data_IF_690572293651
#
_entry.id   IF_690572293651
#
_cell.length_a   1.000
_cell.length_b   1.000
_cell.length_c   1.000
_cell.angle_alpha   90.00
_cell.angle_beta   90.00
_cell.angle_gamma   90.00
#
_symmetry.space_group_name_H-M   'P 1'
#
loop_
_entity.id
_entity.type
_entity.pdbx_description
1 polymer ?
#
# COMPACT_ATOMS: atom_id res chain seq x y z
N UNK A 1 -15.07 6.74 -52.00
CA UNK A 1 -13.73 6.75 -51.28
C UNK A 1 -13.89 6.89 -49.66
N UNK A 2 -13.47 6.41 -48.95
CA UNK A 2 -13.76 6.15 -47.51
C UNK A 2 -12.09 6.65 -46.87
N UNK A 3 -12.63 8.08 -46.37
CA UNK A 3 -11.03 8.83 -46.00
C UNK A 3 -10.90 7.87 -44.64
N UNK A 4 -9.92 7.06 -43.80
CA UNK A 4 -10.04 6.33 -42.74
C UNK A 4 -8.87 7.88 -42.02
N UNK A 5 -9.65 7.97 -40.92
CA UNK A 5 -9.02 9.10 -39.91
C UNK A 5 -7.94 7.87 -39.32
N UNK A 6 -6.93 7.50 -39.10
CA UNK A 6 -6.19 7.00 -38.14
C UNK A 6 -6.42 7.77 -36.86
N UNK A 7 -6.54 7.15 -35.86
CA UNK A 7 -6.87 7.67 -34.69
C UNK A 7 -5.53 7.20 -33.93
N UNK A 8 -4.67 8.43 -33.96
CA UNK A 8 -3.23 7.85 -33.16
C UNK A 8 -3.67 8.01 -31.87
N UNK A 9 -3.60 7.29 -30.93
CA UNK A 9 -3.71 6.80 -29.93
C UNK A 9 -2.46 7.56 -29.42
N UNK A 10 -2.04 8.61 -28.95
CA UNK A 10 -0.90 9.29 -28.40
C UNK A 10 -0.52 8.41 -27.16
N UNK A 11 0.16 7.41 -27.43
CA UNK A 11 1.14 6.91 -25.88
C UNK A 11 1.55 7.57 -25.21
N UNK A 12 1.31 8.42 -23.71
CA UNK A 12 1.98 8.83 -23.26
C UNK A 12 3.37 8.65 -22.80
N UNK A 13 4.34 8.57 -23.45
CA UNK A 13 5.87 8.23 -23.09
C UNK A 13 5.48 9.10 -21.90
N UNK A 14 5.88 8.26 -20.81
CA UNK A 14 6.62 8.94 -19.57
C UNK A 14 7.94 8.88 -19.85
N UNK A 15 8.12 10.71 -20.28
CA UNK A 15 9.83 10.83 -20.28
C UNK A 15 10.66 10.69 -19.00
N UNK A 16 11.10 10.06 -19.25
CA UNK A 16 12.00 9.56 -17.74
C UNK A 16 13.07 10.54 -18.16
N UNK A 17 12.77 11.93 -17.29
CA UNK A 17 13.66 12.74 -16.95
C UNK A 17 14.47 12.32 -16.20
N UNK A 18 15.66 12.46 -16.60
CA UNK A 18 16.84 12.27 -16.32
C UNK A 18 17.56 13.25 -15.39
N UNK A 19 16.77 13.90 -14.65
CA UNK A 19 17.10 15.44 -14.07
C UNK A 19 17.94 15.09 -13.20
N UNK A 20 19.32 15.83 -13.22
CA UNK A 20 20.22 15.75 -12.41
C UNK A 20 19.47 15.91 -10.72
N UNK A 21 19.72 15.01 -9.85
CA UNK A 21 19.39 15.36 -8.54
C UNK A 21 19.82 16.50 -7.86
N UNK A 22 19.11 17.48 -7.79
CA UNK A 22 20.18 18.58 -6.69
C UNK A 22 19.40 18.09 -5.59
N UNK A 23 19.78 18.87 -4.62
CA UNK A 23 19.54 18.66 -2.93
C UNK A 23 18.06 19.13 -2.88
N UNK A 24 17.13 19.35 -3.58
CA UNK A 24 15.93 20.54 -3.38
C UNK A 24 14.94 19.62 -4.46
N UNK A 25 15.94 18.93 -5.31
CA UNK A 25 14.76 17.38 -5.52
C UNK A 25 14.32 16.15 -4.68
N UNK A 26 13.01 16.43 -4.75
CA UNK A 26 12.21 14.62 -3.82
C UNK A 26 11.69 14.07 -4.86
N UNK A 27 11.39 13.07 -4.58
CA UNK A 27 11.46 11.77 -4.86
C UNK A 27 10.52 10.88 -4.15
N UNK A 28 9.22 10.20 -4.58
CA UNK A 28 8.59 9.07 -3.91
C UNK A 28 8.97 7.98 -4.18
N UNK A 29 9.84 7.34 -2.66
CA UNK A 29 10.11 5.99 -2.77
C UNK A 29 9.17 5.23 -2.16
N UNK A 30 8.59 4.92 -1.17
CA UNK A 30 7.57 3.94 -0.43
C UNK A 30 6.82 4.50 0.64
N UNK A 31 5.73 4.10 1.32
CA UNK A 31 5.27 4.17 2.42
C UNK A 31 5.65 2.92 3.18
N UNK A 32 5.99 3.54 4.94
CA UNK A 32 6.67 2.72 5.75
C UNK A 32 5.39 2.34 6.67
N UNK A 33 5.33 1.00 7.05
CA UNK A 33 4.41 0.60 8.43
C UNK A 33 5.59 0.28 9.48
N UNK A 34 5.29 0.46 10.56
CA UNK A 34 6.02 -0.40 11.71
C UNK A 34 4.90 -1.17 11.96
N UNK A 35 5.78 -2.77 11.88
CA UNK A 35 5.11 -3.70 12.73
C UNK A 35 5.88 -4.51 13.73
N UNK A 36 5.28 -5.40 14.60
CA UNK A 36 5.82 -5.89 15.74
C UNK A 36 7.09 -7.17 14.93
N UNK A 37 6.60 -7.92 13.67
CA UNK A 37 6.98 -9.06 13.26
C UNK A 37 7.03 -9.00 12.13
N UNK A 38 7.99 -9.17 11.77
CA UNK A 38 7.90 -8.77 9.58
C UNK A 38 8.07 -9.86 8.65
N UNK A 39 8.10 -10.88 9.50
CA UNK A 39 7.61 -12.57 8.69
C UNK A 39 6.16 -12.80 8.86
N UNK A 40 5.07 -12.30 9.98
CA UNK A 40 4.26 -12.52 10.02
C UNK A 40 3.64 -11.26 9.09
N UNK A 41 3.79 -10.36 9.44
CA UNK A 41 3.37 -8.62 7.85
C UNK A 41 3.80 -9.29 6.84
N UNK A 42 4.37 -10.08 6.51
CA UNK A 42 5.38 -10.72 4.88
C UNK A 42 4.24 -11.25 4.45
N UNK A 43 3.93 -12.27 5.51
CA UNK A 43 2.89 -13.47 5.16
C UNK A 43 1.43 -12.93 4.99
N UNK A 44 0.92 -11.70 5.69
CA UNK A 44 -0.26 -11.11 6.05
C UNK A 44 -0.74 -10.50 4.42
N UNK A 45 0.50 -9.40 3.97
CA UNK A 45 0.36 -8.87 2.77
C UNK A 45 0.23 -9.68 1.46
N UNK A 46 1.28 -10.60 1.42
CA UNK A 46 1.32 -11.96 0.29
C UNK A 46 0.43 -12.41 0.69
N UNK A 47 -0.29 -13.14 1.03
CA UNK A 47 -1.75 -13.90 1.37
C UNK A 47 -2.52 -13.36 0.83
N UNK A 48 -3.04 -12.60 1.89
CA UNK A 48 -4.15 -12.00 1.78
C UNK A 48 -4.52 -10.49 0.52
N UNK A 49 -3.66 -10.32 0.14
CA UNK A 49 -3.67 -8.66 -0.86
C UNK A 49 -3.13 -8.50 -1.65
N UNK A 50 -2.17 -9.48 -2.00
CA UNK A 50 -1.46 -9.88 -3.47
C UNK A 50 0.58 -9.23 -3.21
N UNK A 51 0.60 -8.97 -2.19
CA UNK A 51 2.14 -8.12 -2.24
C UNK A 51 3.44 -9.39 -2.58
N UNK A 52 3.99 -8.56 -3.18
CA UNK A 52 5.00 -9.52 -3.79
C UNK A 52 6.78 -9.09 -2.97
N UNK A 53 7.33 -10.36 -2.74
CA UNK A 53 8.56 -9.75 -1.56
C UNK A 53 9.55 -8.83 -2.58
N UNK A 54 9.64 -8.00 -2.33
CA UNK A 54 11.02 -7.25 -3.40
C UNK A 54 12.67 -7.34 -2.70
N UNK A 55 12.16 -7.54 -1.34
CA UNK A 55 13.69 -7.41 -0.01
C UNK A 55 13.04 -7.44 0.95
N UNK A 56 13.91 -8.84 2.28
CA UNK A 56 14.04 -8.96 3.08
C UNK A 56 15.36 -8.73 3.32
N UNK A 57 15.12 -8.51 5.10
CA UNK A 57 16.23 -8.64 5.99
C UNK A 57 15.39 -8.96 6.90
N UNK A 58 15.11 -10.60 7.53
CA UNK A 58 15.07 -10.94 8.71
C UNK A 58 15.31 -10.87 9.89
N UNK A 59 15.18 -10.30 10.93
CA UNK A 59 14.01 -9.90 11.35
C UNK A 59 13.51 -8.63 11.07
N UNK A 60 14.61 -7.66 11.27
CA UNK A 60 14.32 -6.32 10.80
C UNK A 60 13.53 -5.33 9.98
N UNK A 61 13.44 -6.00 9.12
CA UNK A 61 13.18 -5.13 7.27
C UNK A 61 12.49 -5.88 6.79
N UNK A 62 11.56 -5.62 5.34
CA UNK A 62 11.47 -5.95 4.26
C UNK A 62 10.72 -4.47 3.19
N UNK A 63 10.90 -5.11 2.23
CA UNK A 63 10.06 -4.14 1.07
C UNK A 63 9.18 -5.36 0.52
N UNK A 64 7.80 -4.60 0.62
CA UNK A 64 6.95 -5.74 -0.57
C UNK A 64 6.63 -4.58 -1.41
N UNK A 65 6.02 -5.31 -2.99
CA UNK A 65 5.51 -3.93 -3.71
C UNK A 65 4.09 -4.60 -4.23
N UNK A 66 3.05 -3.67 -4.71
CA UNK A 66 1.68 -3.76 -5.37
C UNK A 66 1.83 -3.00 -6.23
N UNK A 67 1.82 -2.95 -7.87
CA UNK A 67 2.57 -2.53 -9.16
C UNK A 67 3.10 -1.40 -8.30
N UNK A 68 2.38 -0.27 -8.30
CA UNK A 68 3.92 1.34 -8.23
C UNK A 68 3.71 1.13 -6.96
N UNK A 69 3.17 0.63 -6.23
CA UNK A 69 3.37 0.98 -4.33
C UNK A 69 4.65 0.25 -3.86
N UNK A 70 5.38 0.69 -3.48
CA UNK A 70 6.40 0.14 -2.41
C UNK A 70 6.12 0.00 -1.03
N UNK A 71 5.74 -0.74 -0.05
CA UNK A 71 5.47 -0.79 1.17
C UNK A 71 6.65 -1.02 1.88
N UNK A 72 7.15 -0.66 2.81
CA UNK A 72 8.09 -1.13 3.35
C UNK A 72 7.74 -1.54 5.36
N UNK A 73 8.27 -2.34 5.50
CA UNK A 73 7.71 -3.02 6.45
C UNK A 73 8.89 -2.78 7.74
N UNK A 74 9.28 -2.08 8.20
CA UNK A 74 10.17 -1.95 9.73
C UNK A 74 9.53 -2.75 10.94
N UNK A 75 10.59 -3.47 11.12
CA UNK A 75 9.75 -4.14 13.02
C UNK A 75 11.40 -3.15 13.76
N UNK A 76 11.03 -4.41 14.67
CA UNK A 76 11.68 -3.07 16.23
C UNK A 76 13.46 -2.98 15.86
N UNK A 77 14.05 -3.79 15.34
CA UNK A 77 15.24 -3.43 15.42
C UNK A 77 15.53 -3.05 13.92
N UNK A 78 14.92 -2.67 13.03
CA UNK A 78 14.83 -1.88 12.10
C UNK A 78 15.73 -0.21 11.72
N UNK A 79 16.20 0.31 11.49
CA UNK A 79 16.86 1.88 11.90
C UNK A 79 15.24 2.76 11.57
N UNK A 80 14.21 2.31 11.00
CA UNK A 80 12.99 3.06 10.50
C UNK A 80 12.58 2.82 11.37
N UNK A 81 12.60 2.24 12.72
CA UNK A 81 12.02 1.72 14.08
C UNK A 81 12.45 2.60 15.01
N UNK A 82 13.49 3.37 15.21
CA UNK A 82 14.53 3.75 16.67
C UNK A 82 13.42 5.24 17.02
N UNK A 83 13.67 4.94 18.59
CA UNK A 83 12.87 5.79 19.34
C UNK A 83 13.26 7.33 18.98
N UNK A 84 12.28 8.28 18.56
CA UNK A 84 12.58 9.61 18.78
C UNK A 84 13.15 10.36 20.01
N UNK A 85 13.99 11.61 19.50
CA UNK A 85 14.99 11.71 20.29
C UNK A 85 14.72 12.26 21.87
N UNK A 86 12.99 12.70 21.38
CA UNK A 86 12.30 12.48 23.03
C UNK A 86 11.64 11.26 24.01
N UNK A 87 12.00 10.40 23.01
CA UNK A 87 12.13 9.01 23.84
C UNK A 87 10.89 8.08 23.15
N UNK A 88 10.29 8.94 22.77
CA UNK A 88 8.81 8.49 21.96
C UNK A 88 9.16 7.36 21.12
N UNK A 89 8.19 6.23 21.37
CA UNK A 89 8.91 4.85 20.73
C UNK A 89 7.53 5.26 19.22
N UNK A 90 8.32 4.62 17.99
CA UNK A 90 7.47 4.86 16.64
C UNK A 90 6.42 3.26 16.54
N UNK A 91 5.14 3.53 16.92
CA UNK A 91 4.72 2.22 17.19
C UNK A 91 3.22 2.16 15.83
N UNK A 92 2.77 1.02 15.84
CA UNK A 92 1.90 0.26 14.46
C UNK A 92 0.41 1.38 14.72
N UNK A 93 -0.27 1.09 13.70
CA UNK A 93 -1.57 1.67 14.09
C UNK A 93 -1.84 3.33 13.19
N UNK A 94 -2.65 4.09 13.75
CA UNK A 94 -2.68 5.72 13.30
C UNK A 94 -3.86 5.40 12.41
N UNK A 95 -4.23 6.48 11.81
CA UNK A 95 -5.24 6.54 10.61
C UNK A 95 -5.08 6.43 9.05
N UNK A 96 -3.88 7.35 8.58
CA UNK A 96 -2.89 7.40 7.57
C UNK A 96 -3.03 5.59 6.96
N UNK A 97 -3.21 5.79 5.58
CA UNK A 97 -2.91 4.69 5.33
C UNK A 97 -3.17 4.37 3.71
N UNK A 98 -2.53 3.37 3.12
CA UNK A 98 -2.66 2.74 1.46
C UNK A 98 -4.35 2.71 1.06
N UNK A 99 -4.38 3.09 0.09
CA UNK A 99 -5.58 2.95 -0.68
C UNK A 99 -5.16 1.68 -1.63
N UNK A 100 -6.04 0.96 -2.00
CA UNK A 100 -6.09 -0.03 -2.61
C UNK A 100 -7.27 -0.17 -3.59
N UNK A 101 -7.61 0.05 -4.63
CA UNK A 101 -8.47 -0.22 -5.60
C UNK A 101 -9.09 -1.54 -6.05
N UNK A 102 -9.74 -1.86 -5.95
CA UNK A 102 -11.13 -3.00 -6.09
C UNK A 102 -11.92 -3.07 -7.41
N UNK A 103 -11.92 -4.00 -8.10
CA UNK A 103 -13.06 -4.38 -8.81
C UNK A 103 -14.63 -4.36 -8.37
N UNK A 104 -14.18 -5.42 -7.45
CA UNK A 104 -15.72 -5.76 -6.41
C UNK A 104 -15.17 -6.06 -5.25
N UNK A 105 -15.81 -4.81 -4.56
CA UNK A 105 -15.33 -4.54 -3.04
C UNK A 105 -16.25 -5.35 -2.39
N UNK A 106 -17.28 -5.82 -2.18
CA UNK A 106 -18.36 -6.59 -1.62
C UNK A 106 -17.89 -8.20 -1.48
N UNK A 107 -17.42 -8.65 -2.14
CA UNK A 107 -16.42 -9.76 -3.07
C UNK A 107 -15.10 -10.07 -2.06
N UNK A 108 -14.66 -8.71 -2.25
CA UNK A 108 -13.31 -8.99 -1.14
C UNK A 108 -13.26 -8.82 0.03
N UNK A 109 -14.59 -7.92 0.99
CA UNK A 109 -15.08 -8.16 2.01
C UNK A 109 -14.81 -9.61 2.34
N UNK A 110 -16.01 -10.55 1.35
CA UNK A 110 -16.52 -11.36 1.86
C UNK A 110 -15.44 -12.54 2.08
N UNK A 111 -14.26 -12.73 1.26
CA UNK A 111 -13.44 -13.51 1.34
C UNK A 111 -11.96 -13.01 2.46
N UNK A 112 -12.06 -11.77 2.70
CA UNK A 112 -11.55 -11.57 3.45
C UNK A 112 -11.99 -12.13 5.42
N UNK A 113 -13.96 -11.58 5.55
CA UNK A 113 -14.11 -11.77 6.48
C UNK A 113 -13.93 -13.73 6.86
N UNK A 114 -13.93 -14.22 5.88
CA UNK A 114 -13.88 -15.52 5.95
C UNK A 114 -12.71 -16.50 6.21
N UNK A 115 -11.40 -14.88 6.35
CA UNK A 115 -9.94 -15.57 6.40
C UNK A 115 -9.76 -14.77 7.66
N UNK A 116 -11.06 -14.21 8.77
CA UNK A 116 -11.03 -13.07 9.51
C UNK A 116 -9.85 -12.44 9.65
N UNK A 117 -9.73 -11.57 9.38
CA UNK A 117 -9.56 -10.40 9.43
C UNK A 117 -10.22 -9.34 9.53
N UNK A 118 -9.48 -8.44 10.57
CA UNK A 118 -10.01 -7.51 10.91
C UNK A 118 -10.66 -6.23 10.39
N UNK A 119 -11.81 -5.70 10.58
CA UNK A 119 -12.06 -4.74 10.29
C UNK A 119 -12.20 -3.74 11.13
N UNK A 120 -11.90 -2.77 10.32
CA UNK A 120 -12.64 -0.81 10.98
C UNK A 120 -13.75 -0.65 11.42
N UNK A 121 -14.36 -1.13 10.22
CA UNK A 121 -15.44 -0.45 9.77
C UNK A 121 -16.43 -0.87 9.62
N UNK A 122 -17.66 -1.09 8.55
CA UNK A 122 -18.11 -1.27 7.46
C UNK A 122 -18.45 -0.19 6.57
N UNK A 123 -18.85 -1.22 5.14
CA UNK A 123 -18.54 -0.59 3.80
C UNK A 123 -19.03 0.77 3.51
N UNK A 124 -18.57 1.73 3.24
CA UNK A 124 -18.98 3.26 3.41
C UNK A 124 -19.14 3.72 1.64
N UNK A 125 -19.95 4.24 1.54
CA UNK A 125 -20.38 4.28 -0.10
C UNK A 125 -21.00 5.81 0.05
N UNK A 126 -20.19 6.99 -1.50
CA UNK A 126 -20.05 7.79 -1.15
C UNK A 126 -20.05 8.34 -2.91
N UNK A 127 -19.77 9.82 -3.30
CA UNK A 127 -20.07 10.01 -4.75
C UNK A 127 -18.73 9.47 -5.33
N UNK A 128 -18.00 8.99 -4.69
CA UNK A 128 -16.34 8.71 -5.37
C UNK A 128 -16.24 7.53 -5.70
N UNK A 129 -16.84 6.08 -4.61
CA UNK A 129 -16.97 5.46 -4.99
C UNK A 129 -17.25 4.76 -2.80
N UNK A 130 -17.20 3.29 -3.25
CA UNK A 130 -17.04 2.63 -1.84
C UNK A 130 -15.42 2.01 -1.21
N UNK A 131 -15.70 1.86 0.04
CA UNK A 131 -15.06 2.06 0.55
C UNK A 131 -14.54 1.16 2.24
N UNK A 132 -13.71 0.46 2.74
CA UNK A 132 -14.08 0.05 4.04
C UNK A 132 -12.30 -0.27 4.19
N UNK A 133 -12.26 0.12 5.34
CA UNK A 133 -10.61 -0.39 6.49
C UNK A 133 -10.78 -1.64 6.94
N UNK A 134 -9.45 -2.49 6.97
CA UNK A 134 -9.29 -3.17 7.21
C UNK A 134 -7.58 -3.01 8.20
N UNK A 135 -7.42 -4.00 8.96
CA UNK A 135 -5.91 -3.75 9.77
C UNK A 135 -5.13 -5.20 9.28
N UNK A 136 -3.77 -4.44 9.32
CA UNK A 136 -2.66 -5.83 9.56
C UNK A 136 -2.61 -6.34 11.04
N UNK A 137 -2.16 -7.81 10.77
CA UNK A 137 -1.68 -7.72 12.04
C UNK A 137 -1.57 -6.63 13.67
N UNK A 138 -0.85 -6.19 12.87
CA UNK A 138 -0.42 -4.90 14.48
C UNK A 138 -1.37 -3.87 14.05
N UNK A 139 -2.64 -4.03 13.48
CA UNK A 139 -3.65 -2.53 13.73
C UNK A 139 -3.20 -1.45 12.66
N UNK A 140 -2.38 -1.56 11.65
CA UNK A 140 -2.19 -0.78 10.64
C UNK A 140 -2.99 -0.63 9.95
N UNK A 141 -3.54 0.48 9.42
CA UNK A 141 -5.08 0.47 8.53
C UNK A 141 -4.97 0.27 7.07
N UNK A 142 -5.54 -0.48 6.00
CA UNK A 142 -5.67 -0.75 4.93
C UNK A 142 -7.18 -0.34 4.28
N UNK A 143 -7.24 0.61 3.48
CA UNK A 143 -8.35 0.36 2.57
C UNK A 143 -8.60 -0.16 1.33
N UNK A 144 -9.84 -0.57 1.48
CA UNK A 144 -9.67 -1.33 -0.14
C UNK A 144 -10.83 -0.22 -0.67
N UNK A 145 -10.78 -0.02 -1.61
CA UNK A 145 -11.66 1.12 -2.70
C UNK A 145 -11.60 0.47 -4.07
N UNK A 146 -13.15 1.16 -3.98
CA UNK A 146 -14.32 0.59 -5.70
C UNK A 146 -14.54 1.35 -6.24
N UNK A 147 -13.80 2.54 -6.96
CA UNK A 147 -14.24 3.34 -7.89
C UNK A 147 -15.89 3.26 -8.03
N UNK A 148 -16.41 4.52 -7.91
CA UNK A 148 -17.57 4.95 -8.76
C UNK A 148 -17.62 4.52 -9.98
N UNK A 149 -18.79 4.11 -11.32
CA UNK A 149 -18.93 3.53 -12.43
C UNK A 149 -19.17 5.20 -12.91
#
# INVERSE_FOLDING_TARGET
>A
MASQRATSVATRERKSHTQRQGPTELRFHGIRYQVKDVSRSISFYSEHLGFNVVHQKLPAFATLSLGPLDLLLSGPDASGSRPMPDGRSQEPGGWNRVVLSVADLPSWIERLRSARLRFRNDMETGPAGSQIQLEDPDGNPIELFEPAR
#
